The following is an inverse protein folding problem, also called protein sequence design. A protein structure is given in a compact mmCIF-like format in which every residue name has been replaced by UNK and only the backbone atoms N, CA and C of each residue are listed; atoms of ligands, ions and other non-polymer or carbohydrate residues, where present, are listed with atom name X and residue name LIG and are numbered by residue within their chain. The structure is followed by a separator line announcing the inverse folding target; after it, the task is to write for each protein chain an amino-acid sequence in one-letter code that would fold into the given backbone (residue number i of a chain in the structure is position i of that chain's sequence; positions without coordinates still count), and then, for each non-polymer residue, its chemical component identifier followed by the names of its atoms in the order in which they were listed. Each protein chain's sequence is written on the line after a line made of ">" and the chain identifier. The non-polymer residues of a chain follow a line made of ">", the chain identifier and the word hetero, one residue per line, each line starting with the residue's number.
data_IF_034529243713
#
_entry.id   IF_034529243713
#
_cell.length_a   1.000
_cell.length_b   1.000
_cell.length_c   1.000
_cell.angle_alpha   90.00
_cell.angle_beta   90.00
_cell.angle_gamma   90.00
#
_symmetry.space_group_name_H-M   'P 1'
#
loop_
_entity.id
_entity.type
_entity.pdbx_description
1 polymer ?
#
# COMPACT_ATOMS: atom_id res chain seq x y z
N UNK A 1 10.10 1.67 22.01
CA UNK A 1 9.64 2.22 20.82
C UNK A 1 8.93 1.60 19.70
N UNK A 2 7.87 1.88 19.53
CA UNK A 2 7.17 0.53 18.62
C UNK A 2 7.31 0.92 17.43
N UNK A 3 7.75 -0.29 17.18
CA UNK A 3 8.33 -0.88 15.66
C UNK A 3 6.86 -1.26 14.98
N UNK A 4 6.84 0.41 14.66
CA UNK A 4 5.58 0.03 13.50
C UNK A 4 5.56 -1.59 12.16
N UNK A 5 4.37 -1.72 12.42
CA UNK A 5 4.24 -3.38 12.05
C UNK A 5 4.76 -2.91 9.89
N UNK A 6 5.87 -3.95 9.79
CA UNK A 6 5.82 -3.51 7.91
C UNK A 6 4.95 -4.38 7.18
N UNK A 7 3.90 -5.02 7.52
CA UNK A 7 2.60 -5.09 6.40
C UNK A 7 2.99 -6.37 5.64
N UNK A 8 4.54 -7.07 6.10
CA UNK A 8 4.49 -8.16 5.39
C UNK A 8 4.61 -8.45 3.36
N UNK A 9 5.06 -7.19 2.70
CA UNK A 9 4.60 -6.98 1.45
C UNK A 9 5.57 -7.61 0.87
N UNK A 10 6.47 -8.34 0.91
CA UNK A 10 7.00 -9.42 0.10
C UNK A 10 6.46 -10.81 0.46
N UNK A 11 5.59 -10.89 1.13
CA UNK A 11 5.19 -12.22 1.36
C UNK A 11 3.86 -12.11 0.26
N UNK A 12 3.37 -10.87 -0.15
CA UNK A 12 2.21 -10.62 -1.44
C UNK A 12 2.94 -11.21 -2.87
N UNK A 13 1.61 -12.18 -3.17
CA UNK A 13 1.98 -12.52 -4.78
C UNK A 13 2.40 -11.59 -6.13
N UNK A 14 3.22 -11.64 -7.10
CA UNK A 14 4.06 -10.73 -7.82
C UNK A 14 2.32 -9.69 -8.24
N UNK A 15 1.45 -10.79 -9.08
CA UNK A 15 0.58 -10.20 -9.62
C UNK A 15 -0.28 -8.96 -9.29
N UNK A 16 -0.72 -9.94 -7.47
CA UNK A 16 -1.59 -9.14 -6.47
C UNK A 16 -1.03 -7.90 -5.99
N UNK A 17 0.07 -8.10 -5.52
CA UNK A 17 1.19 -6.68 -5.66
C UNK A 17 1.07 -5.60 -6.65
N UNK A 18 1.15 -5.69 -8.18
CA UNK A 18 1.14 -5.12 -9.45
C UNK A 18 -0.32 -4.65 -9.49
N UNK A 19 -1.31 -4.80 -8.62
CA UNK A 19 -2.69 -4.84 -8.96
C UNK A 19 -2.61 -3.83 -7.62
N UNK A 20 -2.20 -4.07 -6.75
CA UNK A 20 -2.52 -2.83 -5.24
C UNK A 20 -1.60 -1.85 -6.02
N UNK A 21 -0.42 -1.71 -6.38
CA UNK A 21 -0.21 -0.67 -6.90
C UNK A 21 -0.55 -0.10 -8.10
N UNK A 22 -1.36 -0.30 -9.47
CA UNK A 22 -1.88 -0.19 -10.41
C UNK A 22 -3.12 0.47 -10.05
N UNK A 23 -3.95 0.11 -8.98
CA UNK A 23 -5.44 0.64 -8.50
C UNK A 23 -4.48 1.95 -7.96
N UNK A 24 -3.41 1.82 -6.95
CA UNK A 24 -3.16 2.96 -6.16
C UNK A 24 -2.98 4.37 -7.31
N UNK A 25 -2.15 4.04 -8.17
CA UNK A 25 -1.99 5.11 -9.10
C UNK A 25 -3.66 5.79 -10.24
N UNK A 26 -4.34 5.05 -10.05
CA UNK A 26 -5.99 4.88 -10.67
C UNK A 26 -6.29 5.93 -9.91
N UNK A 27 -5.95 5.22 -8.81
CA UNK A 27 -7.32 6.53 -7.52
C UNK A 27 -6.62 7.45 -7.19
N UNK A 28 -5.09 7.96 -7.29
CA UNK A 28 -4.39 9.59 -7.50
C UNK A 28 -4.69 10.62 -8.36
N UNK A 29 -5.14 9.79 -9.76
CA UNK A 29 -5.27 10.12 -11.26
C UNK A 29 -6.37 10.95 -10.91
N UNK A 30 -7.64 9.71 -10.29
CA UNK A 30 -9.19 9.97 -10.48
C UNK A 30 -9.58 11.10 -9.31
N UNK A 31 -8.95 11.16 -8.23
CA UNK A 31 -8.89 11.86 -7.06
C UNK A 31 -8.59 13.57 -6.84
N UNK A 32 -7.24 13.46 -7.93
CA UNK A 32 -6.44 14.48 -8.08
C UNK A 32 -7.22 15.67 -8.27
N UNK A 33 -7.44 16.99 -7.30
CA UNK A 33 -8.03 18.38 -7.92
C UNK A 33 -6.95 18.87 -8.52
N UNK A 34 -6.90 20.05 -9.44
CA UNK A 34 -6.34 20.68 -10.12
C UNK A 34 -5.15 21.65 -9.28
N UNK A 35 -5.64 22.02 -7.75
CA UNK A 35 -4.68 22.55 -6.95
C UNK A 35 -3.68 21.65 -6.48
N UNK A 36 -3.93 20.66 -6.40
CA UNK A 36 -3.19 19.27 -5.62
C UNK A 36 -1.89 18.98 -6.27
N UNK A 37 -0.76 18.78 -5.32
CA UNK A 37 0.48 18.52 -6.03
C UNK A 37 0.11 17.04 -7.13
N UNK A 38 0.77 16.74 -8.12
CA UNK A 38 0.79 16.08 -9.29
C UNK A 38 0.92 14.88 -8.84
N UNK A 39 0.10 13.88 -8.57
CA UNK A 39 0.28 11.94 -8.06
C UNK A 39 1.50 12.04 -8.90
N UNK A 40 2.25 11.03 -8.00
CA UNK A 40 3.55 10.32 -9.03
C UNK A 40 3.81 9.09 -7.73
N UNK A 41 4.84 7.75 -8.10
CA UNK A 41 4.96 7.18 -7.39
C UNK A 41 6.09 7.60 -5.73
N UNK A 42 6.33 8.91 -5.69
CA UNK A 42 6.72 9.35 -4.64
C UNK A 42 6.01 9.69 -3.37
N UNK A 43 4.58 10.49 -3.86
CA UNK A 43 3.50 10.67 -3.22
C UNK A 43 2.11 10.14 -2.87
N UNK A 44 2.17 8.84 -3.33
CA UNK A 44 0.92 8.31 -3.10
C UNK A 44 1.75 6.89 -2.29
N UNK A 45 1.06 6.46 -1.09
CA UNK A 45 1.02 5.71 -0.61
C UNK A 45 0.12 4.81 -0.24
N UNK A 46 0.62 3.23 -0.10
CA UNK A 46 0.22 2.43 0.06
C UNK A 46 0.23 1.73 1.52
N UNK A 47 -0.52 0.96 2.79
CA UNK A 47 -0.44 0.84 4.10
C UNK A 47 -1.48 -0.64 4.09
N UNK A 48 -0.71 -1.91 4.39
CA UNK A 48 -1.73 -3.18 4.53
C UNK A 48 -2.00 -2.90 5.94
N UNK A 49 -3.43 -3.21 6.28
CA UNK A 49 -3.60 -3.53 7.43
C UNK A 49 -4.95 -5.02 7.53
N UNK A 50 -5.06 -5.08 8.60
CA UNK A 50 -5.63 -6.57 9.10
C UNK A 50 -7.34 -5.88 9.40
N UNK A 51 -8.05 -6.15 8.60
CA UNK A 51 -9.28 -5.82 9.02
C UNK A 51 -9.85 -6.21 10.76
N UNK A 52 -10.72 -6.19 11.67
CA UNK A 52 -11.25 -6.46 12.66
C UNK A 52 -11.50 -7.66 12.42
N UNK A 53 -12.07 -8.83 11.20
CA UNK A 53 -12.70 -9.54 11.22
C UNK A 53 -11.56 -10.53 10.41
N UNK A 54 -10.55 -10.30 10.95
CA UNK A 54 -9.46 -11.13 10.19
C UNK A 54 -9.38 -11.56 8.28
N UNK A 55 -9.90 -10.58 7.42
CA UNK A 55 -10.03 -10.75 6.41
C UNK A 55 -8.80 -10.31 5.51
N UNK A 56 -7.82 -10.55 4.98
CA UNK A 56 -6.36 -10.65 4.51
C UNK A 56 -6.31 -10.98 2.89
N UNK A 57 -6.07 -9.71 2.38
CA UNK A 57 -5.64 -8.58 2.30
C UNK A 57 -6.45 -7.66 2.21
N UNK A 58 -6.48 -6.46 3.47
CA UNK A 58 -6.72 -5.36 2.91
C UNK A 58 -5.62 -4.17 2.83
N UNK A 59 -5.85 -3.26 2.21
CA UNK A 59 -4.87 -2.16 1.94
C UNK A 59 -5.54 -0.49 1.76
N UNK A 60 -5.09 0.36 2.36
CA UNK A 60 -5.34 1.70 2.26
C UNK A 60 -4.26 2.19 1.71
N UNK A 61 -4.70 3.04 0.44
CA UNK A 61 -4.13 3.89 -0.38
C UNK A 61 -4.37 5.55 0.39
N UNK A 62 -3.24 5.85 0.81
CA UNK A 62 -3.05 7.33 1.11
C UNK A 62 -2.72 8.25 -0.38
N UNK A 63 -3.31 9.37 -0.34
CA UNK A 63 -3.20 10.02 -1.55
C UNK A 63 -2.77 11.94 -1.31
N UNK A 64 -1.90 12.06 -2.46
CA UNK A 64 -1.44 13.50 -2.18
C UNK A 64 -1.58 14.44 -1.20
N UNK A 65 -3.39 14.76 -1.32
CA UNK A 65 -3.72 15.62 -0.62
C UNK A 65 -4.11 14.78 0.65
N UNK A 66 -4.03 14.25 0.90
CA UNK A 66 -4.06 13.60 2.79
C UNK A 66 -5.23 12.13 2.66
N UNK A 67 -5.61 11.99 1.79
CA UNK A 67 -7.38 11.45 1.80
C UNK A 67 -6.59 9.99 1.43
N UNK A 68 -7.55 9.22 2.49
CA UNK A 68 -6.78 8.10 2.98
C UNK A 68 -8.00 7.15 2.31
N UNK A 69 -7.99 6.08 1.36
CA UNK A 69 -9.28 5.08 1.07
C UNK A 69 -8.50 4.03 1.25
N UNK A 70 -9.52 3.00 1.90
CA UNK A 70 -9.88 1.72 2.08
C UNK A 70 -10.04 1.07 1.29
N UNK A 71 -9.05 -0.40 0.46
CA UNK A 71 -9.51 -0.60 -0.55
C UNK A 71 -9.31 -2.50 0.06
N UNK A 72 -10.45 -3.16 -0.14
CA UNK A 72 -10.20 -4.68 -0.20
C UNK A 72 -9.38 -5.30 -1.01
N UNK A 73 -8.32 -6.41 -0.49
CA UNK A 73 -7.29 -6.47 -1.24
C UNK A 73 -7.60 -7.75 -2.60
N UNK A 74 -8.98 -8.60 -1.92
CA UNK A 74 -9.48 -9.26 -2.73
C UNK A 74 -10.15 -9.35 -3.86
N UNK A 75 -10.70 -8.30 -4.12
CA UNK A 75 -11.50 -7.52 -5.30
C UNK A 75 -10.60 -6.54 -5.75
N UNK A 76 -10.04 -5.75 -5.22
CA UNK A 76 -9.78 -4.35 -5.19
C UNK A 76 -10.54 -3.33 -5.30
N UNK A 77 -11.75 -3.26 -4.19
CA UNK A 77 -13.00 -2.53 -4.52
C UNK A 77 -12.76 -1.68 -3.26
N UNK A 78 -13.51 -0.12 -3.23
CA UNK A 78 -13.57 0.56 -1.93
C UNK A 78 -14.29 -0.01 -0.93
N UNK A 79 -13.80 0.23 0.12
CA UNK A 79 -14.67 -0.22 1.27
C UNK A 79 -14.47 0.58 2.85
N UNK A 80 -15.35 0.08 3.88
CA UNK A 80 -15.41 1.38 5.00
C UNK A 80 -13.97 1.90 5.68
N UNK A 81 -13.60 2.80 5.94
CA UNK A 81 -12.17 2.55 6.80
C UNK A 81 -12.54 2.13 8.40
N UNK A 82 -13.59 2.53 9.06
CA UNK A 82 -14.09 2.23 10.17
C UNK A 82 -13.81 0.76 10.54
N UNK A 83 -13.54 -0.72 9.00
CA UNK A 83 -13.14 -2.03 9.52
C UNK A 83 -11.69 -1.47 9.38
N UNK A 84 -11.10 -1.38 9.79
CA UNK A 84 -9.45 -1.84 9.63
C UNK A 84 -9.27 -1.16 11.76
N UNK A 85 -8.67 -2.13 11.89
CA UNK A 85 -8.13 -2.17 12.82
C UNK A 85 -7.15 -1.15 13.14
N UNK A 86 -6.85 -0.20 13.38
CA UNK A 86 -6.05 1.18 13.47
C UNK A 86 -4.54 0.30 13.93
N UNK A 87 -4.36 -0.95 15.50
CA UNK A 87 -3.52 -0.98 15.74
C UNK A 87 -2.58 -2.16 14.99
N UNK A 88 -3.03 -2.77 14.22
CA UNK A 88 -2.57 -3.70 12.90
C UNK A 88 -2.49 -2.92 11.52
N UNK A 89 -2.58 -1.88 11.01
CA UNK A 89 -1.53 -0.89 9.75
C UNK A 89 -0.77 -0.84 10.12
N UNK A 90 0.21 -1.43 8.61
CA UNK A 90 1.49 -1.11 8.76
C UNK A 90 1.94 0.06 8.71
N UNK A 91 3.40 0.35 8.29
CA UNK A 91 3.73 1.61 7.80
C UNK A 91 3.22 1.92 6.66
N UNK A 92 3.37 3.24 6.23
CA UNK A 92 3.24 3.74 4.66
C UNK A 92 4.38 3.35 4.04
N UNK A 93 4.09 3.11 2.89
CA UNK A 93 5.09 3.11 1.88
C UNK A 93 4.90 3.79 0.60
N UNK A 94 5.60 4.30 -0.20
CA UNK A 94 5.70 4.83 -1.65
C UNK A 94 5.28 3.82 -2.31
N UNK A 95 4.84 4.28 -3.96
CA UNK A 95 4.80 2.88 -4.70
C UNK A 95 6.34 2.92 -5.10
N UNK A 96 7.10 3.84 -4.51
CA UNK A 96 8.55 4.25 -5.55
C UNK A 96 9.16 3.04 -4.53
N UNK A 97 9.12 2.84 -3.26
CA UNK A 97 9.78 2.58 -2.07
C UNK A 97 9.28 0.71 -2.18
N UNK A 98 7.89 0.38 -2.34
CA UNK A 98 7.16 -0.86 -3.07
C UNK A 98 7.76 -1.14 -4.52
N UNK A 99 8.72 -0.46 -5.34
CA UNK A 99 8.85 -1.05 -6.29
C UNK A 99 10.29 -1.32 -6.03
N UNK A 100 11.21 -0.93 -5.06
CA UNK A 100 12.50 -0.96 -4.79
C UNK A 100 12.82 -2.23 -3.45
N UNK A 101 12.06 -2.14 -2.89
CA UNK A 101 11.85 -3.27 -2.05
C UNK A 101 11.96 -4.60 -2.95
N UNK A 102 11.03 -4.59 -4.11
CA UNK A 102 10.51 -5.75 -4.74
C UNK A 102 11.91 -5.93 -5.82
N UNK A 103 12.61 -5.14 -6.28
CA UNK A 103 13.65 -5.03 -7.29
C UNK A 103 14.92 -5.94 -6.39
N UNK A 104 15.06 -5.48 -4.77
CA UNK A 104 15.94 -6.52 -3.98
C UNK A 104 15.06 -7.98 -3.42
N UNK A 105 14.22 -8.01 -3.64
CA UNK A 105 13.27 -9.34 -3.33
C UNK A 105 13.06 -10.53 -4.27
N UNK A 106 14.07 -10.58 -5.53
CA UNK A 106 13.85 -11.05 -6.59
C UNK A 106 14.77 -12.36 -6.86
N UNK A 107 16.21 -11.57 -6.40
CA UNK A 107 17.43 -12.37 -6.02
C UNK A 107 18.37 -11.20 -5.16
N UNK A 108 18.36 -11.29 -4.12
CA UNK A 108 19.64 -11.18 -3.40
C UNK A 108 20.54 -11.90 -3.80
N UNK A 109 21.81 -12.43 -4.31
CA UNK A 109 22.67 -13.03 -4.48
C UNK A 109 23.35 -12.75 -3.56
N UNK A 110 23.77 -13.80 -2.11
CA UNK A 110 24.93 -13.56 -1.89
C UNK A 110 25.52 -12.98 -0.55
N UNK A 111 25.66 -12.69 0.65
CA UNK A 111 26.40 -12.49 1.61
C UNK A 111 27.96 -11.77 1.03
N UNK A 112 27.75 -10.10 1.25
CA UNK A 112 28.81 -9.63 1.23
C UNK A 112 29.59 -9.16 3.10
N UNK A 113 29.71 -10.63 4.05
CA UNK A 113 30.44 -9.92 5.09
C UNK A 113 31.61 -8.40 4.55
#
# INVERSE_FOLDING_TARGET
>A
MDKAWGGNFCEIPLDHFEKMKSKARALAEVKRSPSDAKANDKNTFIRIGISGTGVRPNYQVELPNGSVIAINGINHERFGVEEFDKQWVSKAYSIEELNNMRMFGGNLETESA
#
